data_IF_448588674093
#
_entry.id   IF_448588674093
#
_cell.length_a   1.000
_cell.length_b   1.000
_cell.length_c   1.000
_cell.angle_alpha   90.00
_cell.angle_beta   90.00
_cell.angle_gamma   90.00
#
_symmetry.space_group_name_H-M   'P 1'
#
loop_
_entity.id
_entity.type
_entity.pdbx_description
1 polymer ?
#
# COMPACT_ATOMS: atom_id res chain seq x y z
N UNK A 1 6.87 -2.16 3.91
CA UNK A 1 6.95 -0.62 4.00
C UNK A 1 5.93 0.22 3.81
N UNK A 2 5.88 0.15 2.26
CA UNK A 2 4.63 1.05 2.07
C UNK A 2 3.32 0.83 2.60
N UNK A 3 2.92 -0.55 2.67
CA UNK A 3 1.76 -1.16 3.12
C UNK A 3 2.09 -0.94 4.02
N UNK A 4 2.77 -0.50 5.58
CA UNK A 4 2.82 -0.50 6.72
C UNK A 4 2.55 1.06 7.14
N UNK A 5 2.98 2.09 6.59
CA UNK A 5 2.56 3.45 6.51
C UNK A 5 1.18 3.83 5.99
N UNK A 6 0.81 2.99 4.86
CA UNK A 6 -0.66 3.24 4.69
C UNK A 6 -1.07 2.45 5.62
N UNK A 7 -1.25 1.48 6.95
CA UNK A 7 -1.83 0.96 7.25
C UNK A 7 -2.19 2.10 8.90
N UNK A 8 -0.72 2.20 9.05
CA UNK A 8 -0.60 3.04 9.95
C UNK A 8 -1.28 4.87 9.69
N UNK A 9 -1.35 5.53 8.66
CA UNK A 9 -2.31 6.32 8.33
C UNK A 9 -3.57 6.22 8.21
N UNK A 10 -3.94 4.99 7.39
CA UNK A 10 -5.56 4.39 8.12
C UNK A 10 -5.71 4.17 9.25
N UNK A 11 -4.96 3.79 10.31
CA UNK A 11 -5.00 3.63 11.49
C UNK A 11 -5.34 4.87 12.61
N UNK A 12 -4.57 5.54 12.20
CA UNK A 12 -4.64 6.73 12.70
C UNK A 12 -5.55 7.86 12.10
N UNK A 13 -6.19 7.77 11.07
CA UNK A 13 -7.25 8.17 10.55
C UNK A 13 -8.39 7.67 11.45
N UNK A 14 -8.67 6.14 11.72
CA UNK A 14 -9.74 5.28 12.30
C UNK A 14 -9.92 5.69 13.76
N UNK A 15 -8.29 5.96 14.56
CA UNK A 15 -8.23 6.52 15.94
C UNK A 15 -8.88 7.96 15.82
N UNK A 16 -8.88 9.10 15.16
CA UNK A 16 -9.51 9.89 14.84
C UNK A 16 -11.04 10.04 14.17
N UNK A 17 -11.53 9.16 14.11
CA UNK A 17 -13.13 8.82 14.18
C UNK A 17 -13.57 8.88 15.20
N UNK A 18 -14.82 9.79 15.35
CA UNK A 18 -15.37 10.17 16.28
C UNK A 18 -16.43 8.90 16.49
N UNK A 19 -15.93 8.06 17.54
CA UNK A 19 -16.75 6.82 17.53
C UNK A 19 -17.94 7.24 18.76
N UNK A 20 -19.23 6.78 18.46
CA UNK A 20 -20.58 6.94 19.43
C UNK A 20 -20.26 7.17 20.97
N UNK A 21 -19.32 6.30 21.56
CA UNK A 21 -19.52 6.63 22.81
C UNK A 21 -18.55 7.93 23.10
N UNK A 22 -17.07 8.35 22.32
CA UNK A 22 -16.85 9.80 22.43
C UNK A 22 -17.84 10.85 22.10
N UNK A 23 -18.68 10.41 21.12
CA UNK A 23 -19.65 11.86 20.94
C UNK A 23 -20.58 11.87 22.34
N UNK A 24 -21.19 10.31 22.45
CA UNK A 24 -22.11 10.20 23.70
C UNK A 24 -21.21 11.59 24.84
N UNK A 25 -20.07 10.85 25.51
CA UNK A 25 -19.40 11.86 26.74
C UNK A 25 -19.23 13.31 26.27
N UNK A 26 -18.99 13.51 25.13
CA UNK A 26 -19.52 15.39 25.04
C UNK A 26 -20.37 15.57 25.32
N UNK A 27 -21.80 14.96 24.94
CA UNK A 27 -23.09 15.30 24.50
C UNK A 27 -23.57 15.15 25.86
N UNK A 28 -23.09 14.03 26.53
CA UNK A 28 -23.68 14.16 27.91
C UNK A 28 -23.05 15.25 29.11
N UNK A 29 -21.54 16.23 28.87
CA UNK A 29 -21.84 16.87 29.41
C UNK A 29 -22.51 17.98 28.88
N UNK A 30 -22.93 18.59 28.11
CA UNK A 30 -23.61 19.32 27.19
C UNK A 30 -25.24 19.21 27.95
N UNK A 31 -25.61 18.00 28.40
CA UNK A 31 -26.95 17.82 29.09
C UNK A 31 -26.63 17.96 30.41
N UNK A 32 -25.57 17.78 30.98
CA UNK A 32 -24.90 17.88 32.80
C UNK A 32 -25.12 19.71 32.36
N UNK A 33 -25.31 20.54 31.54
CA UNK A 33 -24.72 21.63 31.61
C UNK A 33 -26.11 21.82 31.13
N UNK A 34 -26.95 21.82 31.12
CA UNK A 34 -28.55 22.23 30.83
C UNK A 34 -29.05 22.82 29.15
N UNK A 35 -27.67 22.75 28.20
CA UNK A 35 -27.73 22.85 27.33
C UNK A 35 -28.69 22.01 26.13
N UNK A 36 -28.45 20.56 26.49
CA UNK A 36 -28.97 19.98 25.61
C UNK A 36 -30.63 18.81 26.35
N UNK A 37 -31.06 18.00 26.00
CA UNK A 37 -31.60 17.08 26.71
C UNK A 37 -31.20 15.72 26.42
N UNK A 38 -31.65 15.08 26.94
CA UNK A 38 -30.76 13.45 26.71
C UNK A 38 -31.06 12.96 25.20
N UNK A 39 -32.75 13.36 24.93
CA UNK A 39 -32.97 12.64 23.75
C UNK A 39 -32.22 12.95 22.51
N UNK A 40 -31.71 14.98 22.87
CA UNK A 40 -31.09 14.93 21.53
C UNK A 40 -29.67 14.94 21.32
N UNK A 41 -29.01 14.62 22.96
CA UNK A 41 -28.08 14.02 22.64
C UNK A 41 -27.73 12.61 22.05
N UNK A 42 -28.88 11.95 22.30
CA UNK A 42 -28.61 10.37 21.87
C UNK A 42 -28.49 11.03 20.11
N UNK A 43 -29.46 11.79 19.54
CA UNK A 43 -29.94 11.80 18.55
C UNK A 43 -28.39 12.53 17.38
N UNK A 44 -28.05 13.76 18.24
CA UNK A 44 -27.16 14.32 17.96
C UNK A 44 -25.90 12.99 18.10
N UNK A 45 -25.43 12.76 18.60
CA UNK A 45 -24.08 11.55 18.66
C UNK A 45 -24.89 10.44 17.62
N UNK A 46 -25.98 9.95 17.22
CA UNK A 46 -26.15 8.83 16.08
C UNK A 46 -25.49 9.94 14.68
N UNK A 47 -26.19 10.81 13.90
CA UNK A 47 -25.89 12.01 13.09
C UNK A 47 -24.31 12.31 12.63
N UNK A 48 -24.00 12.84 14.29
CA UNK A 48 -22.82 12.93 13.91
C UNK A 48 -21.42 11.56 13.92
N UNK A 49 -22.08 10.32 14.01
CA UNK A 49 -21.32 9.09 14.09
C UNK A 49 -21.72 8.46 12.52
N UNK A 50 -22.65 8.64 12.11
CA UNK A 50 -23.71 8.46 10.81
C UNK A 50 -22.63 9.07 9.44
N UNK A 51 -22.48 10.55 9.95
CA UNK A 51 -21.51 11.67 8.93
C UNK A 51 -20.34 11.37 8.91
N UNK A 52 -19.66 11.54 10.18
CA UNK A 52 -18.37 10.42 10.41
C UNK A 52 -17.92 9.73 9.13
N UNK A 53 -18.69 8.80 9.72
CA UNK A 53 -18.74 7.29 8.50
C UNK A 53 -18.36 7.64 7.23
N UNK A 54 -19.40 8.20 7.12
CA UNK A 54 -19.12 8.53 5.20
C UNK A 54 -18.13 9.79 4.99
N UNK A 55 -17.48 10.27 5.60
CA UNK A 55 -16.72 11.45 5.47
C UNK A 55 -15.49 10.72 5.42
N UNK A 56 -15.47 9.77 6.63
CA UNK A 56 -14.40 9.14 6.65
C UNK A 56 -14.01 7.95 5.08
N UNK A 57 -15.07 7.22 4.57
CA UNK A 57 -14.70 6.35 3.39
C UNK A 57 -14.64 7.50 2.26
N UNK A 58 -15.38 8.86 2.27
CA UNK A 58 -15.05 9.57 0.65
C UNK A 58 -13.25 9.90 0.78
N UNK A 59 -12.83 10.72 2.06
CA UNK A 59 -11.83 10.27 2.57
C UNK A 59 -10.70 9.52 1.91
N UNK A 60 -11.06 8.72 2.70
CA UNK A 60 -10.15 7.15 2.48
C UNK A 60 -9.79 7.02 0.76
N UNK A 61 -10.96 7.03 -0.22
CA UNK A 61 -11.15 6.99 -1.77
C UNK A 61 -10.37 7.84 -2.03
N UNK A 62 -10.45 9.31 -2.08
CA UNK A 62 -9.55 10.76 -1.97
C UNK A 62 -8.14 10.06 -1.78
N UNK A 63 -7.61 9.99 -0.25
CA UNK A 63 -6.39 9.52 0.03
C UNK A 63 -6.00 8.31 -0.90
N UNK A 64 -6.56 7.11 -1.12
CA UNK A 64 -6.20 5.91 -2.12
C UNK A 64 -5.64 6.50 -3.71
N UNK A 65 -6.40 7.29 -4.59
CA UNK A 65 -6.74 7.84 -5.29
C UNK A 65 -5.23 8.99 -5.08
N UNK A 66 -5.33 9.84 -4.26
CA UNK A 66 -4.03 10.43 -4.50
C UNK A 66 -2.60 9.58 -4.54
N UNK A 67 -2.42 8.92 -3.35
CA UNK A 67 -1.58 7.60 -3.10
C UNK A 67 -1.07 6.82 -4.57
N UNK A 68 -2.66 6.32 -5.10
CA UNK A 68 -1.88 5.78 -6.55
C UNK A 68 -1.31 6.58 -7.57
N UNK A 69 -1.81 7.91 -7.90
CA UNK A 69 -1.24 9.29 -8.23
C UNK A 69 0.20 9.66 -7.96
N UNK A 70 0.24 9.56 -6.74
CA UNK A 70 1.73 9.97 -6.20
C UNK A 70 2.95 8.96 -6.61
N UNK A 71 2.50 7.53 -6.41
CA UNK A 71 3.32 6.17 -6.92
C UNK A 71 3.89 6.17 -8.43
N UNK A 72 2.78 6.62 -9.13
CA UNK A 72 2.92 6.93 -10.72
C UNK A 72 3.19 8.03 -11.26
N UNK A 73 3.78 9.20 -10.34
CA UNK A 73 3.91 10.27 -10.37
C UNK A 73 5.44 10.55 -10.28
N UNK A 74 6.02 9.37 -8.65
CA UNK A 74 7.55 9.11 -8.63
C UNK A 74 8.31 8.37 -9.83
N UNK A 75 7.33 7.74 -10.92
CA UNK A 75 7.63 6.64 -11.18
C UNK A 75 8.29 5.49 -10.46
N UNK A 76 7.68 5.22 -8.97
CA UNK A 76 8.22 4.05 -8.26
C UNK A 76 7.55 2.84 -8.84
N UNK A 77 8.58 1.74 -9.56
CA UNK A 77 8.02 0.64 -9.90
C UNK A 77 7.47 -0.05 -8.74
N UNK A 78 6.03 -0.66 -9.21
CA UNK A 78 5.25 -1.45 -7.85
C UNK A 78 6.41 -2.67 -7.93
N UNK A 79 6.18 -3.31 -6.16
CA UNK A 79 6.95 -4.75 -6.13
C UNK A 79 6.74 -5.62 -6.92
N UNK A 80 5.06 -5.72 -7.73
CA UNK A 80 5.17 -6.36 -9.16
C UNK A 80 6.22 -6.05 -9.76
N UNK A 81 6.23 -5.08 -10.62
CA UNK A 81 7.38 -4.82 -11.17
C UNK A 81 8.17 -4.99 -11.37
N UNK A 82 9.08 -4.89 -10.22
CA UNK A 82 10.42 -5.21 -9.43
C UNK A 82 10.69 -6.95 -9.93
N UNK A 83 9.81 -7.58 -9.43
CA UNK A 83 9.86 -9.14 -9.43
C UNK A 83 9.45 -9.35 -10.92
N UNK A 84 8.85 -8.65 -11.62
CA UNK A 84 8.85 -9.28 -12.76
C UNK A 84 10.01 -9.03 -13.64
N UNK A 85 10.32 -7.43 -13.56
CA UNK A 85 11.99 -7.25 -13.74
C UNK A 85 13.27 -8.39 -13.45
N UNK A 86 13.19 -8.65 -12.38
CA UNK A 86 13.86 -9.61 -11.46
C UNK A 86 13.82 -11.06 -12.17
N UNK A 87 12.82 -11.49 -12.57
CA UNK A 87 12.47 -12.51 -13.08
C UNK A 87 12.85 -12.89 -14.90
N UNK A 88 12.82 -11.71 -15.49
CA UNK A 88 13.44 -11.39 -16.75
C UNK A 88 15.01 -11.08 -16.67
N UNK A 89 15.68 -10.83 -15.48
CA UNK A 89 16.90 -10.30 -15.54
C UNK A 89 17.74 -11.88 -15.25
N UNK A 90 17.03 -12.90 -14.60
CA UNK A 90 17.21 -14.08 -14.58
C UNK A 90 17.23 -15.15 -15.61
N UNK A 91 16.03 -15.02 -16.28
CA UNK A 91 16.24 -15.66 -17.38
C UNK A 91 16.91 -15.23 -18.21
N UNK A 92 17.09 -13.98 -18.57
CA UNK A 92 18.36 -13.57 -19.76
C UNK A 92 19.64 -14.05 -18.61
N UNK A 93 19.69 -13.67 -17.81
CA UNK A 93 21.33 -14.57 -17.22
C UNK A 93 21.19 -15.79 -17.63
N UNK A 94 20.28 -16.95 -17.41
CA UNK A 94 20.19 -18.24 -18.24
C UNK A 94 20.81 -18.61 -19.56
N UNK A 95 20.22 -17.68 -20.28
CA UNK A 95 20.26 -17.89 -21.86
C UNK A 95 21.89 -17.31 -21.99
N UNK A 96 22.88 -16.41 -21.56
CA UNK A 96 24.25 -15.96 -21.12
C UNK A 96 24.87 -16.78 -21.26
N UNK A 97 24.34 -17.88 -19.32
CA UNK A 97 25.40 -18.59 -19.37
C UNK A 97 25.05 -20.04 -20.07
N UNK A 98 24.02 -20.24 -20.54
CA UNK A 98 23.91 -21.38 -22.13
C UNK A 98 24.90 -21.07 -23.05
N UNK A 99 24.56 -19.46 -24.04
CA UNK A 99 25.67 -18.84 -24.75
C UNK A 99 27.37 -19.38 -24.61
N UNK A 100 27.60 -18.76 -23.41
CA UNK A 100 28.72 -19.10 -23.45
C UNK A 100 29.38 -20.40 -22.86
N UNK A 101 28.32 -21.55 -22.30
CA UNK A 101 28.63 -22.18 -22.46
C UNK A 101 29.13 -23.26 -23.64
N UNK A 102 28.31 -22.81 -24.51
CA UNK A 102 28.17 -23.28 -26.04
C UNK A 102 29.37 -22.67 -26.75
N UNK A 103 29.70 -21.38 -26.64
CA UNK A 103 31.12 -20.24 -27.02
C UNK A 103 32.63 -21.28 -26.45
N UNK A 104 32.23 -21.34 -25.46
CA UNK A 104 33.56 -23.02 -24.51
C UNK A 104 33.52 -23.63 -25.06
N UNK A 105 32.31 -24.53 -25.61
CA UNK A 105 32.54 -25.97 -25.99
C UNK A 105 32.98 -26.05 -27.39
N UNK A 106 33.24 -25.10 -28.03
CA UNK A 106 33.85 -24.86 -29.23
C UNK A 106 35.40 -24.93 -29.78
N UNK A 107 36.05 -24.90 -28.61
CA UNK A 107 37.63 -25.11 -28.73
C UNK A 107 38.06 -25.94 -29.66
N UNK A 108 38.25 -26.03 -31.26
CA UNK A 108 38.32 -27.18 -32.40
C UNK A 108 39.49 -28.19 -32.14
N UNK A 109 39.36 -29.56 -32.20
CA UNK A 109 39.95 -30.22 -31.77
C UNK A 109 41.44 -29.84 -32.02
N UNK A 110 42.22 -30.13 -31.14
CA UNK A 110 43.58 -30.34 -31.20
C UNK A 110 44.33 -30.95 -32.74
N UNK A 111 45.45 -29.72 -33.30
CA UNK A 111 45.94 -30.20 -34.72
C UNK A 111 46.76 -31.75 -34.21
N UNK A 112 46.98 -32.71 -35.18
CA UNK A 112 47.28 -33.82 -35.10
C UNK A 112 48.64 -33.48 -34.90
N UNK A 113 49.08 -34.15 -33.48
CA UNK A 113 50.92 -34.09 -33.41
C UNK A 113 51.35 -34.78 -34.82
N UNK A 114 52.42 -33.87 -35.22
CA UNK A 114 53.48 -35.06 -36.34
C UNK A 114 53.99 -35.60 -35.64
N UNK A 115 53.99 -36.95 -36.46
CA UNK A 115 54.55 -38.36 -36.09
C UNK A 115 55.99 -37.94 -36.70
N UNK A 116 57.49 -37.57 -35.81
CA UNK A 116 58.50 -38.21 -35.97
C UNK A 116 59.66 -38.25 -37.23
#
# INVERSE_FOLDING_TARGET
MYESVRNLLLAGLGAAVLTKDKVLEITRQWVEQGKLSTGEAEKMADDLVEESRQQAKNLGELFDQGLKKAVEALNLAGRQELKDLEARVAALEGEVALLRGRLAGAEPPAPPTPLV
#
